data_IF_328579837654
#
_entry.id   IF_328579837654
#
_cell.length_a   1.000
_cell.length_b   1.000
_cell.length_c   1.000
_cell.angle_alpha   90.00
_cell.angle_beta   90.00
_cell.angle_gamma   90.00
#
_symmetry.space_group_name_H-M   'P 1'
#
loop_
_entity.id
_entity.type
_entity.pdbx_description
1 polymer ?
#
# COMPACT_ATOMS: atom_id res chain seq x y z
N UNK A 1 -2.06 -25.95 -12.23
CA UNK A 1 -1.21 -26.42 -12.25
C UNK A 1 0.50 -25.17 -11.72
N UNK A 2 1.29 -26.13 -11.13
CA UNK A 2 2.08 -25.80 -9.85
C UNK A 2 2.98 -23.66 -9.88
N UNK A 3 2.44 -23.09 -9.28
CA UNK A 3 2.77 -21.88 -9.53
C UNK A 3 4.30 -21.33 -9.15
N UNK A 4 4.79 -22.53 -9.28
CA UNK A 4 6.41 -22.12 -8.12
C UNK A 4 7.24 -21.96 -9.44
N UNK A 5 7.15 -21.38 -10.44
CA UNK A 5 8.06 -21.12 -11.82
C UNK A 5 7.60 -19.51 -12.33
N UNK A 6 6.84 -18.88 -11.71
CA UNK A 6 6.57 -17.60 -12.09
C UNK A 6 7.11 -16.59 -11.27
N UNK A 7 7.23 -16.52 -10.24
CA UNK A 7 8.22 -15.79 -9.21
C UNK A 7 9.59 -15.19 -9.60
N UNK A 8 10.18 -14.13 -9.51
CA UNK A 8 11.32 -13.92 -9.74
C UNK A 8 12.15 -12.57 -8.90
N UNK A 9 12.93 -13.23 -8.40
CA UNK A 9 14.13 -12.32 -7.63
C UNK A 9 14.20 -10.63 -8.73
N UNK A 10 14.66 -10.75 -10.10
CA UNK A 10 15.19 -9.91 -10.66
C UNK A 10 14.95 -9.39 -11.56
N UNK A 11 14.30 -8.02 -12.56
CA UNK A 11 13.97 -8.20 -13.49
C UNK A 11 14.77 -9.21 -14.93
N UNK A 12 13.42 -9.07 -15.97
CA UNK A 12 13.61 -10.08 -17.00
C UNK A 12 14.13 -9.28 -17.98
N UNK A 13 15.68 -9.62 -18.46
CA UNK A 13 16.82 -8.82 -19.28
C UNK A 13 16.07 -8.26 -20.76
N UNK A 14 14.87 -9.48 -21.41
CA UNK A 14 14.45 -9.09 -22.25
C UNK A 14 13.11 -7.86 -22.35
N UNK A 15 12.64 -7.49 -21.20
CA UNK A 15 11.82 -6.82 -20.94
C UNK A 15 12.29 -5.22 -21.07
N UNK A 16 11.56 -4.21 -21.07
CA UNK A 16 11.62 -2.97 -20.96
C UNK A 16 12.05 -2.91 -19.38
N UNK A 17 11.73 -1.45 -19.16
CA UNK A 17 11.09 -1.46 -17.74
C UNK A 17 9.88 -1.00 -16.87
N UNK A 18 9.41 -0.62 -18.25
CA UNK A 18 7.79 -0.62 -18.10
C UNK A 18 6.63 -1.40 -18.28
N UNK A 19 7.48 -2.83 -18.75
CA UNK A 19 7.01 -4.22 -18.95
C UNK A 19 6.87 -5.06 -17.47
N UNK A 20 8.89 -4.66 -17.17
CA UNK A 20 9.24 -5.32 -15.65
C UNK A 20 8.29 -4.30 -14.55
N UNK A 21 8.22 -3.35 -14.52
CA UNK A 21 7.48 -2.63 -13.53
C UNK A 21 5.76 -3.13 -13.36
N UNK A 22 5.16 -3.77 -15.05
CA UNK A 22 4.01 -4.64 -14.71
C UNK A 22 4.03 -5.75 -13.77
N UNK A 23 5.00 -6.48 -14.41
CA UNK A 23 5.04 -8.11 -13.86
C UNK A 23 5.37 -7.00 -11.80
N UNK A 24 5.85 -6.59 -11.88
CA UNK A 24 6.61 -6.16 -10.00
C UNK A 24 4.97 -5.58 -9.48
N UNK A 25 4.03 -4.72 -10.15
CA UNK A 25 2.54 -4.52 -9.92
C UNK A 25 1.56 -5.98 -9.80
N UNK A 26 1.96 -6.75 -10.71
CA UNK A 26 0.65 -7.86 -10.91
C UNK A 26 1.22 -8.99 -9.92
N UNK A 27 3.24 -9.01 -8.83
CA UNK A 27 3.22 -9.59 -7.85
C UNK A 27 2.80 -8.73 -6.56
N UNK A 28 2.76 -7.64 -6.58
CA UNK A 28 2.13 -6.78 -5.53
C UNK A 28 1.01 -7.15 -5.24
N UNK A 29 0.01 -7.41 -6.48
CA UNK A 29 -1.02 -7.52 -6.25
C UNK A 29 -1.66 -8.60 -5.47
N UNK A 30 -1.06 -9.67 -6.18
CA UNK A 30 -1.04 -11.16 -5.92
C UNK A 30 -1.17 -11.32 -4.33
N UNK A 31 0.29 -10.25 -4.05
CA UNK A 31 0.59 -10.58 -2.42
C UNK A 31 -0.78 -9.59 -1.36
N UNK A 32 -1.11 -8.74 -2.27
CA UNK A 32 -2.26 -7.62 -1.55
C UNK A 32 -3.44 -8.23 -1.36
N UNK A 33 -4.05 -9.24 -2.21
CA UNK A 33 -4.97 -10.40 -2.31
C UNK A 33 -4.79 -11.23 -1.47
N UNK A 34 -3.72 -11.91 -1.17
CA UNK A 34 -3.15 -12.94 0.16
C UNK A 34 -4.05 -12.28 1.25
N UNK A 35 -3.42 -11.01 1.65
CA UNK A 35 -3.01 -10.30 2.75
C UNK A 35 -4.76 -9.59 2.89
N UNK A 36 -5.43 -9.47 1.69
CA UNK A 36 -7.08 -9.06 1.62
C UNK A 36 -7.47 -10.63 2.32
N UNK A 37 -7.48 -11.53 1.39
CA UNK A 37 -8.03 -12.75 2.36
C UNK A 37 -8.00 -13.07 3.55
N UNK A 38 -6.54 -13.33 4.56
CA UNK A 38 -6.16 -13.10 5.84
C UNK A 38 -7.12 -12.13 6.43
N UNK A 39 -7.41 -11.02 6.25
CA UNK A 39 -8.08 -9.68 6.50
C UNK A 39 -9.67 -10.16 6.99
N UNK A 40 -10.00 -10.61 5.74
CA UNK A 40 -11.41 -10.58 5.73
C UNK A 40 -12.28 -12.07 6.55
N UNK A 41 -11.40 -12.76 6.63
CA UNK A 41 -11.10 -14.35 7.40
C UNK A 41 -11.00 -13.94 8.91
N UNK A 42 -10.79 -12.66 9.52
CA UNK A 42 -10.83 -12.39 11.18
C UNK A 42 -12.34 -11.55 11.25
N UNK A 43 -12.63 -12.71 12.53
CA UNK A 43 -14.08 -12.20 12.67
C UNK A 43 -14.15 -11.27 13.77
N UNK A 44 -13.53 -10.91 14.23
CA UNK A 44 -14.10 -9.43 15.05
C UNK A 44 -12.88 -8.27 14.49
N UNK A 45 -13.51 -6.76 14.34
CA UNK A 45 -12.78 -5.77 14.28
C UNK A 45 -11.30 -5.48 15.04
N UNK A 46 -11.13 -6.09 16.16
CA UNK A 46 -9.82 -5.88 16.98
C UNK A 46 -8.74 -6.85 16.53
N UNK A 47 -9.08 -8.14 15.70
CA UNK A 47 -8.00 -8.65 15.30
C UNK A 47 -7.83 -8.34 13.57
N UNK A 48 -8.88 -7.70 13.01
CA UNK A 48 -8.47 -7.05 11.86
C UNK A 48 -7.97 -5.90 12.05
N UNK A 49 -7.61 -4.71 12.93
CA UNK A 49 -6.89 -3.82 13.30
C UNK A 49 -5.64 -4.01 13.27
N UNK A 50 -5.30 -5.21 14.76
CA UNK A 50 -4.08 -5.78 15.23
C UNK A 50 -3.63 -6.43 13.85
N UNK A 51 -4.25 -7.48 12.64
CA UNK A 51 -3.32 -7.87 11.81
C UNK A 51 -3.22 -6.60 10.48
N UNK A 52 -3.81 -5.27 10.65
CA UNK A 52 -3.31 -4.30 9.18
C UNK A 52 -2.23 -3.27 10.45
N UNK A 53 -2.13 -3.04 11.55
CA UNK A 53 -1.09 -2.52 12.35
C UNK A 53 0.08 -3.28 12.06
N UNK A 54 0.02 -4.83 12.24
CA UNK A 54 1.41 -5.51 12.04
C UNK A 54 1.73 -5.19 10.48
N UNK A 55 0.84 -5.62 9.96
CA UNK A 55 1.06 -5.40 8.00
C UNK A 55 1.82 -3.25 7.55
N UNK A 56 0.92 -2.63 8.58
CA UNK A 56 1.56 -1.35 8.62
C UNK A 56 3.28 -0.88 8.88
N UNK A 57 3.06 -1.50 10.30
CA UNK A 57 4.17 -1.51 10.96
C UNK A 57 5.69 -2.25 10.20
N UNK A 58 5.24 -2.76 9.47
CA UNK A 58 6.36 -4.35 8.74
C UNK A 58 6.53 -3.24 7.34
N UNK A 59 5.49 -2.55 7.05
CA UNK A 59 6.29 -1.54 5.63
C UNK A 59 6.78 -0.37 5.87
N UNK A 60 6.10 -0.01 7.41
CA UNK A 60 6.71 1.62 7.75
C UNK A 60 8.02 1.53 8.55
N UNK A 61 8.73 0.50 8.48
CA UNK A 61 10.03 0.24 8.72
C UNK A 61 11.27 1.02 8.03
N UNK A 62 11.46 2.15 8.30
CA UNK A 62 11.64 3.68 7.92
C UNK A 62 13.66 2.99 7.53
N UNK A 63 13.66 1.79 8.19
CA UNK A 63 15.06 1.55 8.32
C UNK A 63 15.50 0.54 7.15
N UNK A 64 14.16 0.27 5.85
CA UNK A 64 14.43 -0.45 5.07
C UNK A 64 16.24 -0.08 4.50
N UNK A 65 16.63 -1.41 4.13
CA UNK A 65 17.84 -1.54 2.93
C UNK A 65 17.84 -0.15 2.11
N UNK A 66 18.84 0.81 2.52
CA UNK A 66 19.56 2.21 1.87
C UNK A 66 19.75 1.94 0.81
N UNK A 67 19.70 0.52 0.28
CA UNK A 67 20.32 0.53 -1.53
C UNK A 67 19.45 -0.11 -1.82
N UNK A 68 19.73 0.59 -3.51
CA UNK A 68 18.68 -0.01 -4.31
C UNK A 68 18.76 -1.35 -4.65
N UNK A 69 17.56 -1.90 -5.41
CA UNK A 69 17.52 -3.45 -5.43
C UNK A 69 16.48 -3.71 -7.18
N UNK A 70 16.89 -1.84 -7.48
CA UNK A 70 15.59 -1.97 -8.86
C UNK A 70 14.17 -1.43 -8.72
N UNK A 71 13.76 -1.49 -7.45
CA UNK A 71 12.53 -0.74 -6.69
C UNK A 71 12.43 0.70 -6.44
N UNK A 72 13.21 1.30 -7.38
CA UNK A 72 13.20 3.65 -7.51
C UNK A 72 12.12 3.67 -7.49
N UNK A 73 10.89 3.15 -8.41
CA UNK A 73 9.22 3.60 -9.00
C UNK A 73 8.54 3.52 -8.04
N UNK A 74 8.99 2.33 -7.30
CA UNK A 74 8.14 2.00 -5.78
C UNK A 74 7.98 3.15 -4.65
N UNK A 75 9.13 3.85 -4.72
CA UNK A 75 9.46 5.05 -4.34
C UNK A 75 9.02 6.37 -4.70
N UNK A 76 8.63 6.42 -6.17
CA UNK A 76 8.10 7.58 -6.77
C UNK A 76 6.79 7.45 -6.54
N UNK A 77 6.24 6.01 -6.90
CA UNK A 77 4.87 5.87 -6.43
C UNK A 77 4.50 6.07 -4.95
N UNK A 78 5.52 5.48 -4.04
CA UNK A 78 5.51 5.90 -2.60
C UNK A 78 5.27 7.70 -2.62
N UNK A 79 6.25 8.31 -2.89
CA UNK A 79 6.23 9.62 -2.62
C UNK A 79 5.04 10.78 -3.36
N UNK A 80 3.82 9.86 -4.60
CA UNK A 80 3.20 10.74 -5.32
C UNK A 80 1.90 10.28 -5.02
N UNK A 81 1.79 8.91 -5.72
CA UNK A 81 0.35 8.50 -5.84
C UNK A 81 -0.60 7.90 -4.16
N UNK A 82 0.51 7.46 -3.43
CA UNK A 82 -0.10 7.15 -2.04
C UNK A 82 -0.56 8.29 -1.19
N UNK A 83 0.52 9.46 -1.42
CA UNK A 83 -0.05 10.56 -0.55
C UNK A 83 -1.07 11.03 -1.08
N UNK A 84 -1.31 11.19 -1.91
CA UNK A 84 -2.37 11.92 -2.79
C UNK A 84 -3.37 10.84 -2.54
N UNK A 85 -3.75 9.43 -2.61
CA UNK A 85 -4.98 9.11 -2.17
C UNK A 85 -5.12 9.07 -0.85
N UNK A 86 -4.32 9.18 0.26
CA UNK A 86 -4.34 9.24 1.61
C UNK A 86 -5.09 11.00 1.65
N UNK A 87 -4.46 12.41 0.83
CA UNK A 87 -5.40 13.40 1.48
C UNK A 87 -6.51 13.54 0.52
N UNK A 88 -7.11 12.77 -0.86
CA UNK A 88 -7.94 12.36 -1.05
C UNK A 88 -8.58 12.37 0.35
N UNK A 89 -8.45 11.18 0.50
CA UNK A 89 -9.15 10.23 1.77
C UNK A 89 -8.98 11.12 2.92
N UNK A 90 -8.18 11.46 3.25
CA UNK A 90 -8.39 12.19 4.80
C UNK A 90 -9.40 13.32 4.39
N UNK A 91 -9.55 14.05 3.05
CA UNK A 91 -10.35 15.44 2.86
C UNK A 91 -12.08 14.97 2.91
N UNK A 92 -12.15 13.67 2.41
CA UNK A 92 -13.23 13.03 1.71
C UNK A 92 -14.08 13.10 3.42
N UNK A 93 -13.34 12.56 4.11
CA UNK A 93 -13.83 11.81 5.36
C UNK A 93 -13.79 13.14 6.35
N UNK A 94 -12.87 13.93 6.30
CA UNK A 94 -13.29 15.37 7.11
C UNK A 94 -14.44 16.05 6.93
N UNK A 95 -14.62 15.84 5.26
CA UNK A 95 -16.08 16.54 4.93
C UNK A 95 -17.13 15.91 5.47
N UNK A 96 -17.70 14.49 4.96
CA UNK A 96 -18.21 13.62 6.50
C UNK A 96 -18.30 13.57 7.99
N UNK A 97 -16.96 13.89 8.73
CA UNK A 97 -17.14 14.18 10.24
C UNK A 97 -17.67 15.78 9.62
N UNK A 98 -17.84 16.57 9.29
CA UNK A 98 -17.76 18.31 9.32
C UNK A 98 -19.58 17.80 9.26
N UNK A 99 -20.48 16.94 8.69
CA UNK A 99 -21.50 16.84 7.37
C UNK A 99 -22.20 16.55 9.00
N UNK A 100 -21.60 15.15 9.58
CA UNK A 100 -22.09 14.61 10.73
C UNK A 100 -22.28 15.71 12.05
N UNK A 101 -21.25 16.48 12.26
CA UNK A 101 -21.08 16.91 13.30
C UNK A 101 -22.30 17.79 13.51
N UNK A 102 -22.22 18.73 12.12
CA UNK A 102 -23.21 19.41 12.07
C UNK A 102 -24.47 19.12 12.34
N UNK A 103 -24.95 18.01 11.81
CA UNK A 103 -26.28 17.17 11.87
C UNK A 103 -26.78 16.94 13.70
N UNK A 104 -25.41 16.39 13.79
CA UNK A 104 -25.65 15.96 15.73
C UNK A 104 -25.87 17.51 16.48
N UNK A 105 -24.90 18.65 16.23
CA UNK A 105 -25.46 19.75 16.62
C UNK A 105 -26.45 20.53 16.37
N UNK A 106 -27.34 20.29 15.49
CA UNK A 106 -28.60 20.64 15.04
C UNK A 106 -29.83 20.10 15.56
N UNK A 107 -29.76 18.53 16.27
CA UNK A 107 -30.14 18.27 16.51
C UNK A 107 -30.30 18.01 17.75
N UNK A 108 -29.36 18.45 18.95
CA UNK A 108 -29.23 18.56 20.47
C UNK A 108 -29.84 19.82 20.43
N UNK A 109 -29.29 20.74 19.54
CA UNK A 109 -30.18 22.22 19.71
C UNK A 109 -31.81 22.12 19.46
N UNK A 110 -32.41 21.08 19.01
CA UNK A 110 -33.75 21.17 18.60
C UNK A 110 -33.80 21.99 17.67
N UNK A 111 -33.25 21.89 16.50
CA UNK A 111 -33.65 22.68 15.29
C UNK A 111 -34.36 21.69 14.45
N UNK A 112 -33.85 20.53 14.27
CA UNK A 112 -34.66 19.20 13.59
C UNK A 112 -34.75 18.18 14.38
N UNK A 113 -35.54 17.26 14.06
CA UNK A 113 -35.62 15.92 14.73
C UNK A 113 -34.68 14.85 14.93
N UNK A 114 -34.65 14.22 16.35
CA UNK A 114 -34.09 12.96 16.29
C UNK A 114 -34.34 11.89 14.93
N UNK A 115 -33.28 11.39 14.41
CA UNK A 115 -33.23 10.30 13.17
C UNK A 115 -33.59 9.15 13.77
N UNK A 116 -32.98 9.14 14.80
CA UNK A 116 -32.44 7.89 15.95
C UNK A 116 -31.28 7.04 15.27
N UNK A 117 -29.89 8.30 14.96
CA UNK A 117 -28.99 7.75 14.42
C UNK A 117 -27.87 8.17 15.30
N UNK A 118 -26.55 7.88 15.71
CA UNK A 118 -25.57 8.21 16.21
C UNK A 118 -24.76 9.07 15.60
N UNK A 119 -24.80 10.39 14.93
CA UNK A 119 -24.37 11.26 14.38
C UNK A 119 -23.35 11.49 14.84
N UNK A 120 -22.80 12.16 16.52
CA UNK A 120 -21.62 12.21 16.82
C UNK A 120 -20.71 11.27 17.03
N UNK A 121 -21.14 9.97 16.93
CA UNK A 121 -20.16 8.71 16.66
C UNK A 121 -19.66 8.69 15.08
N UNK A 122 -20.37 9.12 14.41
CA UNK A 122 -19.90 8.81 12.71
C UNK A 122 -18.93 10.10 12.50
N UNK A 123 -19.07 11.09 12.97
CA UNK A 123 -18.48 12.16 12.81
C UNK A 123 -17.44 11.95 13.67
N UNK A 124 -17.32 11.34 14.81
CA UNK A 124 -15.45 11.33 15.64
C UNK A 124 -14.92 9.74 14.67
N UNK A 125 -15.55 8.82 14.21
CA UNK A 125 -14.94 8.14 13.19
C UNK A 125 -14.47 8.51 12.09
N UNK A 126 -15.13 9.56 11.28
CA UNK A 126 -14.94 9.90 10.30
C UNK A 126 -13.71 10.67 10.53
N UNK A 127 -13.76 11.85 11.34
CA UNK A 127 -12.52 12.81 12.28
C UNK A 127 -11.36 11.81 12.20
N UNK A 128 -11.54 10.75 12.90
CA UNK A 128 -10.33 9.90 13.45
C UNK A 128 -9.77 9.15 11.94
N UNK A 129 -10.39 8.88 11.23
CA UNK A 129 -10.13 8.03 9.79
C UNK A 129 -9.42 9.25 8.84
N UNK A 130 -10.20 10.36 9.10
CA UNK A 130 -9.34 11.69 8.30
C UNK A 130 -7.76 11.94 8.96
N UNK A 131 -7.60 12.04 10.51
CA UNK A 131 -6.42 12.32 10.60
C UNK A 131 -5.80 11.24 10.30
N UNK A 132 -6.04 9.71 10.42
CA UNK A 132 -5.12 8.39 10.19
C UNK A 132 -4.77 8.80 8.58
N UNK A 133 -4.92 8.55 7.73
CA UNK A 133 -5.24 9.01 6.07
C UNK A 133 -4.04 9.89 6.43
N UNK A 134 -4.31 11.31 6.71
CA UNK A 134 -3.31 12.19 6.46
C UNK A 134 -1.85 11.92 7.38
N UNK A 135 -1.98 11.31 8.24
CA UNK A 135 -0.59 11.16 9.04
C UNK A 135 -0.29 10.11 8.11
N UNK A 136 -0.94 9.19 7.78
CA UNK A 136 -0.53 7.70 6.79
C UNK A 136 0.38 8.53 5.66
N UNK A 137 -0.80 9.32 4.71
CA UNK A 137 0.04 10.18 3.72
C UNK A 137 1.08 11.17 3.93
N UNK A 138 1.79 11.82 4.88
CA UNK A 138 2.81 12.19 5.09
C UNK A 138 4.04 11.36 5.42
N UNK A 139 3.96 10.15 6.13
CA UNK A 139 4.66 8.89 6.86
C UNK A 139 5.71 8.32 5.39
N UNK A 140 3.92 8.39 4.61
CA UNK A 140 4.50 7.28 3.22
C UNK A 140 6.04 8.81 2.14
N UNK A 141 4.96 9.74 2.30
CA UNK A 141 5.95 10.91 1.66
C UNK A 141 7.21 10.86 1.91
N UNK A 142 7.94 10.97 3.33
CA UNK A 142 8.33 11.40 4.11
C UNK A 142 9.49 9.85 3.48
N UNK A 143 8.94 8.66 4.04
CA UNK A 143 10.23 7.04 3.83
C UNK A 143 10.39 7.66 2.54
N UNK A 144 9.53 7.54 1.26
CA UNK A 144 9.93 7.41 -0.25
C UNK A 144 10.49 9.11 -0.46
N UNK A 145 10.32 10.13 0.40
CA UNK A 145 11.31 11.08 -0.08
C UNK A 145 12.53 11.09 -0.05
N UNK A 146 12.93 10.52 1.33
CA UNK A 146 14.29 10.25 1.96
C UNK A 146 14.88 8.78 1.21
N UNK A 147 14.14 8.07 0.66
CA UNK A 147 14.11 6.89 -0.24
C UNK A 147 14.96 7.08 -1.46
N UNK A 148 14.33 8.09 -2.31
CA UNK A 148 14.33 8.98 -3.70
C UNK A 148 15.81 9.25 -3.76
N UNK A 149 16.32 10.27 -2.50
CA UNK A 149 17.95 10.63 -2.54
C UNK A 149 18.54 9.95 -1.82
N UNK A 150 18.33 9.08 -1.37
CA UNK A 150 19.13 8.20 -0.42
C UNK A 150 19.85 6.93 -1.23
N UNK A 151 18.96 6.16 -1.85
CA UNK A 151 19.10 4.79 -2.31
C UNK A 151 19.89 5.42 -3.74
N UNK A 152 19.72 6.19 -4.65
CA UNK A 152 21.00 6.53 -5.42
C UNK A 152 22.55 6.58 -5.14
N UNK A 153 22.19 7.96 -3.63
CA UNK A 153 23.85 7.73 -3.33
C UNK A 153 24.19 6.33 -3.16
N UNK A 154 24.00 6.02 -1.92
CA UNK A 154 24.43 4.50 -1.13
C UNK A 154 24.47 3.56 -2.55
N UNK A 155 23.71 3.75 -2.89
CA UNK A 155 24.08 2.56 -4.30
C UNK A 155 25.29 3.52 -5.80
N UNK A 156 25.41 4.27 -5.69
CA UNK A 156 27.08 4.56 -6.36
C UNK A 156 27.83 4.64 -5.42
N UNK A 157 27.81 4.60 -4.03
CA UNK A 157 28.86 4.27 -2.91
C UNK A 157 29.50 3.38 -3.29
N UNK A 158 28.40 1.74 -2.96
CA UNK A 158 28.56 0.61 -2.66
C UNK A 158 27.88 -0.12 -3.58
N UNK A 159 27.49 0.27 -4.91
CA UNK A 159 27.02 -0.63 -5.48
C UNK A 159 25.30 -1.22 -5.42
N UNK A 160 24.56 -2.04 -6.30
CA UNK A 160 23.46 -2.51 -6.62
C UNK A 160 23.41 -3.94 -5.11
N UNK A 161 22.76 -3.80 -4.35
CA UNK A 161 22.51 -4.31 -3.25
C UNK A 161 21.75 -6.21 -3.72
N UNK A 162 22.36 -6.89 -3.41
CA UNK A 162 21.76 -8.31 -3.35
C UNK A 162 20.50 -8.59 -3.34
N UNK A 163 19.69 -9.08 -4.47
CA UNK A 163 18.32 -9.34 -4.03
C UNK A 163 17.82 -10.64 -3.64
N UNK A 164 17.74 -10.36 -2.16
CA UNK A 164 17.28 -11.59 -1.43
C UNK A 164 15.36 -11.91 -1.86
N UNK A 165 14.82 -11.69 -2.21
CA UNK A 165 13.54 -11.53 -1.72
C UNK A 165 12.78 -11.78 -3.38
N UNK A 166 11.85 -12.17 -3.50
CA UNK A 166 10.54 -12.50 -4.69
C UNK A 166 10.02 -11.02 -5.15
N UNK A 167 9.91 -10.73 -6.24
CA UNK A 167 9.32 -9.52 -7.00
C UNK A 167 8.48 -9.32 -7.98
N UNK A 168 8.63 -10.34 -8.84
CA UNK A 168 8.22 -10.29 -10.37
C UNK A 168 7.65 -11.38 -10.71
N UNK A 169 6.41 -11.20 -11.21
CA UNK A 169 5.47 -12.33 -11.82
C UNK A 169 6.15 -12.42 -13.74
N UNK A 170 6.51 -13.69 -14.12
CA UNK A 170 6.76 -13.96 -15.02
C UNK A 170 5.47 -14.86 -15.76
N UNK A 171 4.66 -14.33 -16.69
CA UNK A 171 4.10 -15.18 -17.37
C UNK A 171 4.64 -16.14 -18.65
N UNK A 172 5.73 -15.59 -19.00
CA UNK A 172 6.05 -16.13 -20.84
C UNK A 172 7.80 -17.15 -20.64
N UNK A 173 7.46 -17.75 -19.33
CA UNK A 173 8.55 -18.87 -19.12
C UNK A 173 7.89 -20.07 -19.17
N UNK A 174 6.78 -20.27 -19.86
CA UNK A 174 6.70 -21.41 -20.78
C UNK A 174 7.58 -21.90 -22.21
N UNK A 175 8.03 -21.66 -21.49
CA UNK A 175 9.69 -21.97 -22.80
C UNK A 175 9.36 -23.61 -22.81
N UNK A 176 8.98 -24.23 -23.63
CA UNK A 176 8.70 -25.65 -23.96
C UNK A 176 10.04 -26.80 -23.96
N UNK A 177 9.62 -27.87 -22.68
CA UNK A 177 10.51 -28.95 -22.88
C UNK A 177 9.87 -29.88 -23.29
N UNK A 178 8.85 -29.72 -24.58
CA UNK A 178 8.54 -30.30 -25.62
C UNK A 178 8.80 -31.06 -27.04
N UNK A 179 10.25 -30.16 -27.03
CA UNK A 179 11.15 -31.20 -28.31
C UNK A 179 12.37 -32.36 -27.76
N UNK A 180 12.15 -32.87 -26.75
CA UNK A 180 12.88 -33.13 -26.19
C UNK A 180 12.60 -34.89 -26.39
N UNK A 181 11.49 -35.45 -27.14
CA UNK A 181 10.77 -36.48 -27.24
C UNK A 181 10.36 -37.03 -28.95
N UNK A 182 11.23 -36.62 -29.61
CA UNK A 182 11.11 -37.47 -30.91
C UNK A 182 12.33 -37.67 -31.09
#
# INVERSE_FOLDING_TARGET
MPKFFRVRRTPDPKKNFFQNYSDHFDYLQEKYEKVWHKLVEKQNLEEQFNFLNKQALKRLSIFEKLRDGYDYFDEVVGATALPAIGLVSSIATLGLALWEGIRALVIKIGLVNNDGQEHHVKAQSALLLSAASFLLSIACFLKSTISLITRPIVTAIYGFEKQDKERFINEDTVVGHLSAAL
#
